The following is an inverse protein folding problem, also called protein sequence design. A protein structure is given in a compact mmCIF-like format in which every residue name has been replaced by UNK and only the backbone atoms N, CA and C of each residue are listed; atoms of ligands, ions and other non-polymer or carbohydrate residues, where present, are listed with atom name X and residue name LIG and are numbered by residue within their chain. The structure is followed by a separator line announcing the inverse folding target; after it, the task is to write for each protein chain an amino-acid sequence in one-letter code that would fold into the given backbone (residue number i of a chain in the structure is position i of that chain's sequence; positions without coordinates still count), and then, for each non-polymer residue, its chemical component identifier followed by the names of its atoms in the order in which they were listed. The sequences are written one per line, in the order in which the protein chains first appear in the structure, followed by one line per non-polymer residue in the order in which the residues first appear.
data_IF_415386072596
#
_entry.id   IF_415386072596
#
_cell.length_a   1.000
_cell.length_b   1.000
_cell.length_c   1.000
_cell.angle_alpha   90.00
_cell.angle_beta   90.00
_cell.angle_gamma   90.00
#
_symmetry.space_group_name_H-M   'P 1'
#
loop_
_entity.id
_entity.type
_entity.pdbx_description
1 polymer ?
#
# COMPACT_ATOMS: atom_id res chain seq x y z
N UNK A 1 34.68 -0.54 1.13
CA UNK A 1 33.75 -0.05 0.71
C UNK A 1 34.15 1.04 0.29
N UNK A 2 34.51 1.41 -1.12
CA UNK A 2 35.38 2.66 -1.79
C UNK A 2 34.89 4.16 -1.17
N UNK A 3 34.91 4.90 -0.99
CA UNK A 3 34.31 6.32 -1.07
C UNK A 3 33.63 6.78 -1.93
N UNK A 4 33.30 5.85 -2.97
CA UNK A 4 32.70 5.92 -4.12
C UNK A 4 31.30 5.58 -4.12
N UNK A 5 31.34 4.56 -3.36
CA UNK A 5 30.16 3.38 -2.86
C UNK A 5 29.14 3.51 -1.83
N UNK A 6 28.38 3.25 -1.26
CA UNK A 6 27.28 3.40 0.15
C UNK A 6 26.14 2.06 -0.19
N UNK A 7 26.05 1.51 1.30
CA UNK A 7 25.13 0.71 1.15
C UNK A 7 24.16 1.10 1.78
N UNK A 8 22.78 1.04 1.89
CA UNK A 8 21.90 1.11 2.99
C UNK A 8 20.99 0.77 3.01
N UNK A 9 20.38 0.04 4.28
CA UNK A 9 18.91 -0.73 5.05
C UNK A 9 18.12 0.37 5.59
N UNK A 10 17.25 0.27 5.32
CA UNK A 10 15.76 0.77 6.12
C UNK A 10 14.95 -0.19 6.74
N UNK A 11 14.54 0.41 7.66
CA UNK A 11 13.38 -0.37 8.27
C UNK A 11 12.55 0.35 8.55
N UNK A 12 10.81 0.35 8.61
CA UNK A 12 10.00 1.52 9.58
C UNK A 12 8.71 0.61 9.32
N UNK A 13 8.06 1.16 10.57
CA UNK A 13 6.51 0.57 10.59
C UNK A 13 5.59 1.94 10.44
N UNK A 14 4.90 2.14 9.93
CA UNK A 14 3.87 2.94 9.38
C UNK A 14 2.57 2.82 9.68
N UNK A 15 1.68 3.33 11.07
CA UNK A 15 0.62 2.81 11.03
C UNK A 15 -0.51 4.14 10.58
N UNK A 16 -1.15 3.72 9.76
CA UNK A 16 -2.62 4.77 9.77
C UNK A 16 -3.97 4.34 10.50
N UNK A 17 -4.47 5.32 10.82
CA UNK A 17 -5.31 5.25 11.73
C UNK A 17 -7.28 4.96 10.83
N UNK A 18 -7.89 3.97 10.85
CA UNK A 18 -8.84 3.94 9.86
C UNK A 18 -9.69 5.21 10.41
N UNK A 19 -10.45 5.55 9.25
CA UNK A 19 -11.33 6.90 9.12
C UNK A 19 -12.15 6.86 9.77
N UNK A 20 -12.59 8.51 10.47
CA UNK A 20 -13.85 8.52 11.22
C UNK A 20 -15.14 7.94 10.98
N UNK A 21 -15.55 7.37 9.74
CA UNK A 21 -16.51 7.19 8.88
C UNK A 21 -16.68 5.87 8.52
N UNK A 22 -15.59 4.81 9.48
CA UNK A 22 -15.86 3.36 9.76
C UNK A 22 -15.74 3.32 11.24
N UNK A 23 -15.53 4.52 12.19
CA UNK A 23 -15.50 4.15 13.27
C UNK A 23 -16.27 4.34 14.22
N UNK A 24 -17.05 5.73 13.52
CA UNK A 24 -17.75 6.19 14.83
C UNK A 24 -19.57 6.32 14.67
N UNK A 25 -19.87 5.72 15.12
CA UNK A 25 -21.41 5.95 15.57
C UNK A 25 -21.98 5.40 16.72
N UNK A 26 -21.77 5.75 17.85
CA UNK A 26 -22.39 4.56 18.88
C UNK A 26 -24.05 4.56 19.28
N UNK A 27 -24.46 5.48 18.22
CA UNK A 27 -25.99 5.36 18.67
C UNK A 27 -26.42 4.19 17.40
N UNK A 28 -25.53 3.88 16.06
CA UNK A 28 -25.76 2.42 15.73
C UNK A 28 -26.53 0.92 15.99
N UNK A 29 -25.49 1.21 16.80
CA UNK A 29 -25.63 0.07 18.12
C UNK A 29 -27.46 -0.58 18.29
N UNK A 30 -27.84 0.71 19.21
CA UNK A 30 -29.06 0.91 19.51
C UNK A 30 -30.10 0.01 18.64
N UNK A 31 -30.06 0.54 17.25
CA UNK A 31 -30.58 0.82 15.81
C UNK A 31 -30.40 -0.27 14.66
N UNK A 32 -29.60 -1.74 14.80
CA UNK A 32 -29.54 -3.02 14.28
C UNK A 32 -30.49 -3.22 13.18
N UNK A 33 -31.24 -3.52 14.12
CA UNK A 33 -32.62 -4.10 13.42
C UNK A 33 -32.98 -3.44 12.49
N UNK A 34 -33.09 -1.92 12.43
CA UNK A 34 -33.89 -1.30 11.30
C UNK A 34 -32.96 -1.04 10.48
N UNK A 35 -31.77 -1.24 10.71
CA UNK A 35 -31.12 -0.96 9.56
C UNK A 35 -30.30 -1.49 8.62
N UNK A 36 -30.81 -1.58 7.35
CA UNK A 36 -30.25 -2.09 6.04
C UNK A 36 -28.64 -1.62 5.84
N UNK A 37 -28.12 -0.67 6.27
CA UNK A 37 -26.66 0.26 5.94
C UNK A 37 -25.80 -0.90 6.50
N UNK A 38 -24.13 -0.02 6.23
CA UNK A 38 -23.10 -0.84 6.90
C UNK A 38 -23.07 0.17 8.34
N UNK A 39 -22.74 -0.78 9.36
CA UNK A 39 -22.69 -0.13 10.90
C UNK A 39 -20.87 0.14 10.86
N UNK A 40 -20.51 1.24 11.51
CA UNK A 40 -19.42 1.81 12.00
C UNK A 40 -19.24 0.57 13.15
N UNK A 41 -17.75 0.53 13.30
CA UNK A 41 -17.05 -0.56 14.14
C UNK A 41 -16.06 0.22 15.02
N UNK A 42 -16.16 0.62 16.30
CA UNK A 42 -15.55 2.11 16.83
C UNK A 42 -14.23 0.54 17.61
N UNK A 43 -14.10 -0.35 17.18
CA UNK A 43 -13.01 -1.03 17.75
C UNK A 43 -11.71 -1.51 16.18
N UNK A 44 -11.90 -0.87 15.60
CA UNK A 44 -10.74 -0.91 14.94
C UNK A 44 -9.19 -0.40 14.88
N UNK A 45 -8.81 -1.55 14.78
CA UNK A 45 -7.41 -1.24 14.62
C UNK A 45 -6.63 -0.69 13.74
N UNK A 46 -5.62 0.12 13.98
CA UNK A 46 -4.87 0.80 12.97
C UNK A 46 -3.97 0.03 12.03
N UNK A 47 -4.25 0.29 10.49
CA UNK A 47 -3.74 -0.57 9.24
C UNK A 47 -2.23 -0.54 9.59
N UNK A 48 -1.53 -1.76 9.37
CA UNK A 48 -0.02 -1.46 9.52
C UNK A 48 0.61 -1.55 8.71
N UNK A 49 1.77 -0.79 8.12
CA UNK A 49 2.99 -1.29 6.96
C UNK A 49 4.22 -1.33 7.28
N UNK A 50 4.69 -2.71 7.36
CA UNK A 50 5.95 -2.66 7.91
C UNK A 50 6.67 -2.34 6.49
N UNK A 51 8.00 -1.53 6.26
CA UNK A 51 8.49 -1.42 4.88
C UNK A 51 9.98 -2.05 5.26
N UNK A 52 10.21 -2.66 4.55
CA UNK A 52 11.98 -3.27 4.46
C UNK A 52 12.19 -2.52 3.33
N UNK A 53 13.85 -1.86 3.00
CA UNK A 53 14.55 -1.63 2.00
C UNK A 53 15.98 -2.06 2.22
N UNK A 54 16.88 -2.54 1.19
CA UNK A 54 18.28 -2.42 1.18
C UNK A 54 18.26 -1.77 -0.50
N UNK A 55 19.17 -1.10 -0.71
CA UNK A 55 20.46 -0.60 -1.66
C UNK A 55 21.36 -0.63 -1.43
N UNK A 56 21.88 -0.25 -2.53
CA UNK A 56 23.47 0.06 -3.13
C UNK A 56 23.71 1.00 -4.00
N UNK A 57 24.51 2.34 -3.43
CA UNK A 57 24.38 3.49 -4.65
C UNK A 57 25.88 3.50 -4.94
N UNK A 58 26.41 4.18 -5.79
CA UNK A 58 27.54 4.23 -6.74
C UNK A 58 27.80 5.30 -7.20
N UNK A 59 28.72 6.28 -6.92
CA UNK A 59 29.50 7.27 -7.99
C UNK A 59 29.69 6.59 -8.58
N UNK A 60 29.40 6.90 -10.10
CA UNK A 60 30.14 6.13 -11.85
C UNK A 60 31.29 7.02 -11.84
N UNK A 61 31.10 8.70 -12.02
CA UNK A 61 31.87 9.26 -12.37
C UNK A 61 31.88 11.06 -11.24
N UNK A 62 32.37 11.83 -11.53
CA UNK A 62 32.19 13.12 -10.35
C UNK A 62 30.56 14.00 -10.63
N UNK A 63 30.02 13.54 -12.01
CA UNK A 63 28.61 14.18 -12.33
C UNK A 63 27.74 12.81 -12.38
N UNK A 64 28.11 12.24 -12.29
CA UNK A 64 27.27 10.51 -12.32
C UNK A 64 26.86 9.50 -11.04
N UNK A 65 25.48 8.94 -10.95
CA UNK A 65 25.32 8.24 -10.04
C UNK A 65 24.55 7.28 -10.11
N UNK A 66 24.49 6.02 -9.70
CA UNK A 66 23.53 4.90 -10.16
C UNK A 66 23.09 4.57 -8.56
N UNK A 67 21.99 4.44 -8.47
CA UNK A 67 21.24 3.66 -7.32
C UNK A 67 20.58 2.42 -7.65
N UNK A 68 20.79 1.18 -6.81
CA UNK A 68 19.63 0.13 -6.94
C UNK A 68 19.34 -0.07 -5.53
N UNK A 69 18.00 -0.31 -5.49
CA UNK A 69 17.37 -0.74 -4.40
C UNK A 69 16.37 -1.66 -4.55
N UNK A 70 15.94 -2.78 -3.47
CA UNK A 70 15.39 -3.79 -3.35
C UNK A 70 14.45 -2.90 -2.34
N UNK A 71 12.94 -3.28 -2.49
CA UNK A 71 11.92 -3.02 -1.04
C UNK A 71 10.75 -4.77 -0.85
N UNK A 72 10.52 -4.61 0.03
CA UNK A 72 9.60 -5.45 0.72
C UNK A 72 8.79 -4.53 1.80
N UNK A 73 7.54 -4.59 1.16
CA UNK A 73 6.62 -3.67 1.99
C UNK A 73 5.20 -5.43 2.51
N UNK A 74 5.00 -4.82 3.68
CA UNK A 74 3.64 -5.69 4.58
C UNK A 74 2.36 -4.82 4.90
N UNK A 75 1.78 -4.95 4.73
CA UNK A 75 -0.04 -4.49 5.29
C UNK A 75 -0.82 -5.48 5.85
N UNK A 76 -0.76 -5.11 7.36
CA UNK A 76 -1.56 -5.88 8.03
C UNK A 76 -2.58 -5.16 8.64
N UNK A 77 -4.02 -5.78 8.99
CA UNK A 77 -5.28 -5.07 9.27
C UNK A 77 -5.66 -4.12 8.60
N UNK A 78 -5.70 -4.33 7.05
CA UNK A 78 -5.94 -3.45 6.46
C UNK A 78 -7.79 -3.50 6.64
N UNK A 79 -8.54 -2.12 6.82
CA UNK A 79 -10.07 -2.32 6.83
C UNK A 79 -10.82 -2.69 5.49
N UNK A 80 -11.86 -3.82 5.63
CA UNK A 80 -13.04 -3.94 4.68
C UNK A 80 -14.15 -4.39 5.38
N UNK A 81 -14.77 -4.27 4.03
CA UNK A 81 -16.49 -4.47 4.50
C UNK A 81 -16.34 -5.85 5.08
N UNK A 82 -17.29 -6.44 6.03
CA UNK A 82 -17.61 -7.70 6.63
C UNK A 82 -19.01 -7.77 6.90
N UNK A 83 -19.68 -9.43 6.75
CA UNK A 83 -20.97 -9.47 7.04
C UNK A 83 -20.44 -10.28 8.18
N UNK A 84 -21.08 -10.44 9.46
CA UNK A 84 -21.46 -10.42 11.03
C UNK A 84 -23.00 -11.70 10.56
N UNK A 85 -22.79 -12.82 10.28
CA UNK A 85 -23.91 -13.73 10.32
C UNK A 85 -24.36 -14.42 11.46
N UNK A 86 -23.80 -14.32 12.13
CA UNK A 86 -24.06 -15.01 13.57
C UNK A 86 -24.81 -13.85 14.79
N UNK A 87 -25.18 -13.04 14.32
CA UNK A 87 -25.11 -11.62 15.20
C UNK A 87 -26.99 -11.93 15.58
N UNK A 88 -27.01 -11.95 16.86
CA UNK A 88 -28.21 -11.65 16.96
C UNK A 88 -28.66 -10.11 17.87
N UNK A 89 -29.74 -9.61 17.39
CA UNK A 89 -30.63 -10.43 16.50
C UNK A 89 -31.15 -10.47 15.20
N UNK A 90 -30.22 -10.13 14.77
CA UNK A 90 -30.00 -10.17 12.79
C UNK A 90 -28.57 -9.93 12.59
N UNK A 91 -28.34 -10.82 11.15
CA UNK A 91 -26.94 -10.27 10.55
C UNK A 91 -26.80 -8.73 10.42
N UNK A 92 -25.94 -8.71 10.42
CA UNK A 92 -25.65 -6.98 9.82
C UNK A 92 -24.12 -7.01 9.14
N UNK A 93 -24.23 -5.87 8.78
CA UNK A 93 -22.52 -5.54 8.26
C UNK A 93 -22.01 -4.65 8.66
N UNK A 94 -20.27 -4.21 8.60
CA UNK A 94 -19.42 -3.54 9.21
C UNK A 94 -18.41 -3.61 8.71
N UNK A 95 -17.03 -2.71 9.19
CA UNK A 95 -15.64 -2.65 8.65
C UNK A 95 -14.94 -3.76 9.89
N UNK A 96 -14.10 -4.10 9.34
CA UNK A 96 -13.07 -4.95 10.15
C UNK A 96 -11.96 -5.21 9.89
N UNK A 97 -10.89 -5.24 10.47
CA UNK A 97 -9.34 -5.22 10.10
C UNK A 97 -9.28 -7.23 9.51
N UNK A 98 -9.43 -6.99 7.97
CA UNK A 98 -9.54 -8.68 7.78
C UNK A 98 -8.33 -8.66 6.74
N UNK A 99 -7.91 -7.28 5.48
CA UNK A 99 -7.44 -7.91 4.91
C UNK A 99 -5.61 -7.68 4.75
N UNK A 100 -5.17 -7.96 4.17
CA UNK A 100 -3.53 -7.74 4.31
C UNK A 100 -2.86 -8.09 2.25
N UNK A 101 -1.59 -7.77 2.73
CA UNK A 101 -1.06 -7.67 1.48
C UNK A 101 0.57 -7.38 1.34
N UNK A 102 0.79 -7.20 0.26
CA UNK A 102 2.65 -7.49 0.16
C UNK A 102 2.44 -6.40 -1.51
N UNK A 103 3.56 -5.68 -1.05
CA UNK A 103 4.09 -4.91 -2.17
C UNK A 103 5.82 -4.95 -2.28
N UNK A 104 6.45 -5.46 -3.12
CA UNK A 104 7.62 -6.10 -3.26
C UNK A 104 8.03 -5.99 -4.53
N UNK A 105 9.38 -4.85 -4.78
CA UNK A 105 10.02 -4.63 -6.03
C UNK A 105 10.84 -4.35 -5.86
N UNK A 106 11.56 -3.53 -6.82
CA UNK A 106 13.04 -3.10 -7.29
C UNK A 106 13.24 -1.78 -7.94
N UNK A 107 13.71 -0.79 -7.59
CA UNK A 107 14.67 0.59 -7.92
C UNK A 107 15.13 1.05 -8.55
N UNK A 108 15.96 0.92 -9.78
CA UNK A 108 16.80 1.75 -10.57
C UNK A 108 16.92 3.21 -10.74
N UNK A 109 17.36 3.92 -9.89
CA UNK A 109 17.77 5.14 -10.12
C UNK A 109 19.22 5.88 -11.15
N UNK A 110 18.98 6.23 -12.08
CA UNK A 110 20.62 7.02 -12.85
C UNK A 110 20.20 8.57 -12.59
N UNK A 111 21.00 9.50 -11.99
CA UNK A 111 21.27 10.74 -12.00
C UNK A 111 22.79 11.27 -13.08
N UNK A 112 22.26 12.21 -13.77
CA UNK A 112 23.76 12.33 -14.44
C UNK A 112 23.61 14.16 -14.02
N UNK A 113 24.01 14.78 -13.64
CA UNK A 113 24.06 16.35 -13.19
C UNK A 113 24.83 16.79 -14.18
N UNK A 114 24.50 17.90 -14.63
CA UNK A 114 24.80 19.12 -15.65
C UNK A 114 26.03 18.50 -15.99
N UNK A 115 26.04 18.07 -17.42
CA UNK A 115 27.50 17.50 -17.76
C UNK A 115 27.83 18.39 -19.59
N UNK A 116 28.46 19.60 -19.55
CA UNK A 116 28.38 19.94 -20.66
C UNK A 116 26.72 20.78 -20.43
N UNK A 117 25.82 20.63 -21.84
CA UNK A 117 24.60 20.89 -22.29
C UNK A 117 23.91 20.08 -21.33
N UNK A 118 24.02 18.90 -20.81
CA UNK A 118 22.83 17.77 -20.74
C UNK A 118 22.74 17.80 -19.07
N UNK A 119 21.63 17.43 -18.63
CA UNK A 119 21.41 16.60 -17.32
C UNK A 119 20.54 15.63 -17.60
N UNK A 120 20.35 14.72 -16.90
CA UNK A 120 19.26 13.66 -16.93
C UNK A 120 19.00 13.17 -15.50
N UNK A 121 17.71 12.87 -15.53
CA UNK A 121 17.42 12.03 -14.12
C UNK A 121 16.60 10.25 -14.68
N UNK A 122 16.61 9.52 -14.22
CA UNK A 122 16.01 8.15 -14.95
C UNK A 122 15.95 7.22 -13.95
N UNK A 123 14.51 7.19 -13.80
CA UNK A 123 13.85 6.03 -12.84
C UNK A 123 13.43 5.08 -13.26
N UNK A 124 13.72 3.86 -12.85
CA UNK A 124 13.07 2.80 -13.19
C UNK A 124 12.30 2.21 -12.18
N UNK A 125 11.16 1.52 -11.87
CA UNK A 125 10.25 0.72 -11.02
C UNK A 125 9.98 -0.72 -11.57
N UNK A 126 10.43 -2.00 -10.92
CA UNK A 126 9.85 -3.14 -10.83
C UNK A 126 8.83 -3.01 -9.78
N UNK A 127 7.43 -3.43 -10.08
CA UNK A 127 6.79 -4.07 -8.44
C UNK A 127 5.95 -4.94 -9.01
N UNK A 128 5.68 -5.19 -8.21
CA UNK A 128 4.40 -6.92 -7.76
C UNK A 128 3.90 -6.22 -6.48
N UNK A 129 2.62 -5.88 -6.16
CA UNK A 129 1.32 -5.15 -5.26
C UNK A 129 0.14 -6.76 -5.59
N UNK A 130 0.18 -7.25 -4.46
CA UNK A 130 -0.37 -8.36 -4.27
C UNK A 130 -1.95 -8.45 -2.98
N UNK A 131 -2.67 -8.74 -2.68
CA UNK A 131 -3.34 -8.71 -1.67
C UNK A 131 -5.20 -9.25 -1.60
N UNK A 132 -5.73 -8.87 -0.74
CA UNK A 132 -6.98 -9.85 -0.59
C UNK A 132 -7.99 -8.86 -0.60
N UNK A 133 -7.75 -7.36 -0.81
CA UNK A 133 -8.41 -6.34 -0.78
C UNK A 133 -7.76 -4.75 -1.45
N UNK A 134 -8.00 -4.57 -2.66
CA UNK A 134 -7.38 -2.91 -2.70
C UNK A 134 -8.12 -1.67 -1.84
N UNK A 135 -9.42 -1.91 -1.38
CA UNK A 135 -9.47 -0.91 -0.30
C UNK A 135 -10.40 -1.62 0.56
N UNK A 136 -11.00 -1.01 1.35
CA UNK A 136 -12.21 -1.31 2.19
C UNK A 136 -13.30 -1.42 1.64
N UNK A 137 -13.79 -1.00 0.80
CA UNK A 137 -14.88 -2.06 -0.09
C UNK A 137 -15.08 -2.94 -1.48
N UNK A 138 -14.01 -2.95 -1.71
CA UNK A 138 -13.25 -3.74 -2.47
C UNK A 138 -14.28 -5.20 -2.73
N UNK A 139 -14.62 -6.34 -1.76
CA UNK A 139 -15.37 -6.87 -1.57
C UNK A 139 -17.43 -6.80 -1.56
N UNK A 140 -17.29 -5.70 -1.68
CA UNK A 140 -18.74 -5.30 -1.22
C UNK A 140 -19.84 -5.64 -2.23
N UNK A 141 -19.75 -6.16 -3.55
CA UNK A 141 -20.54 -6.86 -4.24
C UNK A 141 -21.00 -8.36 -3.69
N UNK A 142 -19.59 -9.21 -3.31
CA UNK A 142 -20.01 -10.53 -2.73
C UNK A 142 -20.69 -10.22 -1.21
N UNK A 143 -20.50 -9.06 -0.18
CA UNK A 143 -21.03 -8.92 0.77
C UNK A 143 -22.33 -8.25 0.86
N UNK A 144 -22.52 -7.85 -0.23
CA UNK A 144 -23.86 -7.38 -0.42
C UNK A 144 -25.14 -8.38 -1.12
N UNK A 145 -24.36 -8.88 -1.78
CA UNK A 145 -24.96 -10.57 -2.43
C UNK A 145 -25.23 -11.89 -0.89
N UNK A 146 -24.82 -10.92 0.60
CA UNK A 146 -24.93 -12.05 1.46
C UNK A 146 -23.72 -13.53 1.51
N UNK A 147 -22.91 -13.33 0.57
CA UNK A 147 -22.00 -14.52 0.86
C UNK A 147 -20.68 -13.76 1.60
N UNK A 148 -19.92 -15.51 2.13
CA UNK A 148 -18.94 -14.95 2.59
C UNK A 148 -17.90 -14.17 1.56
N UNK A 149 -16.80 -13.29 2.31
CA UNK A 149 -15.98 -12.69 1.78
C UNK A 149 -14.70 -14.03 1.91
N UNK A 150 -14.15 -14.46 0.62
CA UNK A 150 -13.30 -15.17 0.39
C UNK A 150 -11.90 -14.64 -0.08
N UNK A 151 -11.08 -14.25 0.86
CA UNK A 151 -10.19 -13.90 0.95
C UNK A 151 -8.75 -14.32 0.06
N UNK A 152 -9.25 -14.40 -1.34
CA UNK A 152 -7.99 -14.72 -2.13
C UNK A 152 -6.85 -13.42 -2.33
N UNK A 153 -5.97 -13.78 -2.64
CA UNK A 153 -4.64 -12.87 -3.38
C UNK A 153 -5.26 -12.34 -4.51
N UNK A 154 -5.17 -11.28 -4.83
CA UNK A 154 -4.87 -10.50 -6.25
C UNK A 154 -4.46 -9.62 -6.28
N UNK A 155 -3.89 -9.23 -7.83
CA UNK A 155 -3.55 -7.70 -7.56
C UNK A 155 -3.90 -6.38 -7.32
N UNK A 156 -3.38 -5.76 -6.82
CA UNK A 156 -4.01 -4.20 -6.43
C UNK A 156 -4.67 -3.32 -7.58
N UNK A 157 -5.43 -3.01 -7.65
CA UNK A 157 -5.66 -1.99 -8.44
C UNK A 157 -4.86 -0.98 -9.03
N UNK A 158 -3.70 -0.87 -8.15
CA UNK A 158 -2.83 0.14 -8.27
C UNK A 158 -1.64 -0.73 -8.74
N UNK A 159 -1.64 -2.44 -9.14
CA UNK A 159 -0.08 -2.84 -9.46
C UNK A 159 0.14 -2.08 -10.82
N UNK A 160 1.74 -1.43 -11.15
CA UNK A 160 1.96 -1.23 -11.82
C UNK A 160 3.47 -1.87 -12.25
N UNK A 161 3.52 -3.07 -12.68
CA UNK A 161 4.61 -3.65 -13.05
C UNK A 161 5.83 -3.07 -13.54
N UNK A 162 6.24 -2.42 -14.23
CA UNK A 162 7.05 -1.58 -14.83
C UNK A 162 6.33 0.04 -14.78
N UNK A 163 7.62 0.77 -14.07
CA UNK A 163 7.30 1.91 -14.14
C UNK A 163 8.95 3.00 -14.97
N UNK A 164 8.59 3.70 -15.87
CA UNK A 164 9.55 4.56 -16.25
C UNK A 164 9.58 5.80 -15.97
N UNK A 165 10.18 6.37 -15.31
CA UNK A 165 10.00 8.35 -15.55
C UNK A 165 11.56 8.84 -15.90
N UNK A 166 11.67 9.49 -16.83
CA UNK A 166 12.87 9.95 -17.65
C UNK A 166 12.73 11.68 -17.65
N UNK A 167 13.34 12.47 -17.10
CA UNK A 167 13.76 14.03 -17.20
C UNK A 167 15.14 14.17 -17.98
N UNK A 168 15.24 15.11 -19.13
CA UNK A 168 16.05 15.36 -20.05
C UNK A 168 16.19 16.51 -19.70
N UNK A 169 16.75 17.39 -19.86
CA UNK A 169 17.25 18.73 -20.03
C UNK A 169 18.76 19.11 -20.55
N UNK A 170 18.23 19.79 -21.97
CA UNK A 170 19.18 20.13 -22.83
C UNK A 170 19.31 21.97 -22.69
N UNK A 171 20.32 22.50 -22.33
CA UNK A 171 20.63 23.94 -22.51
C UNK A 171 22.08 23.98 -23.35
N UNK A 172 21.21 24.96 -24.95
CA UNK A 172 22.31 25.40 -25.70
C UNK A 172 22.96 26.76 -25.49
#
# INVERSE_FOLDING_TARGET
ISEEASFFAHYDILTKRPTSGFRFDPFEYQFIQSRSAVINNANLKPETTVDYELGFQQVLSPTSSLKISAFYREQRNNVQLINVFEAYPATYKTYGNRDFGTVKGMTIAYDLRQTGNIRMTANYTLQFADGTGSDATSSSGIINAGLPNLRTIVPYDFDQRHAFAITFDYRY
#
